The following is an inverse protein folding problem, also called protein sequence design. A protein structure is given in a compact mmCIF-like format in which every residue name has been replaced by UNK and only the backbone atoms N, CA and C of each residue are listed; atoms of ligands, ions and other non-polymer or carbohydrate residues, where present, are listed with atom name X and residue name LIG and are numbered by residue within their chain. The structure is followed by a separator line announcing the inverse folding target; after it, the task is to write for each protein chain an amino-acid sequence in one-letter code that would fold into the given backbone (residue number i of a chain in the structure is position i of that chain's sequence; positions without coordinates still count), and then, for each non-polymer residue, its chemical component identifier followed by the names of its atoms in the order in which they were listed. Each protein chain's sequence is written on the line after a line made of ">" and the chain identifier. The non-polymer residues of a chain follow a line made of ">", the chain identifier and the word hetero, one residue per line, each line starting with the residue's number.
data_IF_350392406767
#
_entry.id   IF_350392406767
#
_cell.length_a   1.000
_cell.length_b   1.000
_cell.length_c   1.000
_cell.angle_alpha   90.00
_cell.angle_beta   90.00
_cell.angle_gamma   90.00
#
_symmetry.space_group_name_H-M   'P 1'
#
loop_
_entity.id
_entity.type
_entity.pdbx_description
1 polymer ?
#
# COMPACT_ATOMS: atom_id res chain seq x y z
N UNK A 1 -15.29 11.92 -1.75
CA UNK A 1 -14.83 10.96 -1.38
C UNK A 1 -13.71 10.53 -2.07
N UNK A 2 -12.38 10.24 -1.93
CA UNK A 2 -11.61 9.46 -2.27
C UNK A 2 -11.63 8.05 -1.76
N UNK A 3 -12.07 7.15 -2.96
CA UNK A 3 -12.50 5.87 -2.89
C UNK A 3 -11.64 4.73 -2.48
N UNK A 4 -12.64 3.42 -1.50
CA UNK A 4 -11.41 2.72 -1.24
C UNK A 4 -9.98 2.49 -1.88
N UNK A 5 -9.44 2.31 -2.41
CA UNK A 5 -8.49 1.72 -3.37
C UNK A 5 -7.42 1.91 -2.82
N UNK A 6 -6.57 0.87 -2.83
CA UNK A 6 -5.48 0.72 -2.23
C UNK A 6 -3.99 1.24 -2.71
N UNK A 7 -3.94 1.32 -4.01
CA UNK A 7 -3.25 1.89 -4.75
C UNK A 7 -2.98 3.59 -3.86
N UNK A 8 -4.16 4.17 -2.93
CA UNK A 8 -4.31 4.90 -2.93
C UNK A 8 -3.75 5.62 -1.48
N UNK A 9 -3.67 4.49 -0.32
CA UNK A 9 -3.50 4.15 0.93
C UNK A 9 -2.26 3.88 0.76
N UNK A 10 -0.66 4.39 0.99
CA UNK A 10 0.08 3.45 1.88
C UNK A 10 -0.40 4.32 3.58
N UNK A 11 0.58 3.37 3.85
CA UNK A 11 0.44 3.19 5.59
C UNK A 11 0.92 4.63 5.91
N UNK A 12 1.85 4.91 5.46
CA UNK A 12 2.50 6.45 5.76
C UNK A 12 1.41 7.31 5.53
N UNK A 13 0.54 7.23 4.73
CA UNK A 13 -0.62 8.23 4.34
C UNK A 13 -2.03 8.02 4.91
N UNK A 14 -2.26 6.55 5.17
CA UNK A 14 -3.42 6.20 5.88
C UNK A 14 -3.97 6.72 7.54
N UNK A 15 -2.48 7.02 7.99
CA UNK A 15 -2.45 7.31 9.51
C UNK A 15 -3.86 8.13 9.78
N UNK A 16 -4.12 8.13 11.17
CA UNK A 16 -5.27 9.66 11.82
C UNK A 16 -5.18 10.46 11.13
N UNK A 17 -6.05 11.23 10.25
CA UNK A 17 -5.33 12.79 10.28
C UNK A 17 -5.87 13.86 11.34
N UNK A 18 -4.90 13.66 12.46
CA UNK A 18 -5.24 14.38 13.21
C UNK A 18 -5.80 15.81 13.10
N UNK A 19 -6.64 16.17 13.41
CA UNK A 19 -7.33 17.10 12.99
C UNK A 19 -7.39 18.46 12.36
N UNK A 20 -6.06 18.73 12.11
CA UNK A 20 -5.48 19.61 10.52
C UNK A 20 -5.02 18.57 9.89
N UNK A 21 -5.00 18.70 8.45
CA UNK A 21 -4.66 18.02 7.56
C UNK A 21 -3.00 18.22 7.48
N UNK A 22 -2.88 17.69 8.34
CA UNK A 22 -1.26 17.53 8.41
C UNK A 22 -0.51 16.03 8.51
N UNK A 23 -0.23 15.75 6.62
CA UNK A 23 0.42 14.78 6.82
C UNK A 23 1.60 14.59 7.69
N UNK A 24 1.32 13.28 7.91
CA UNK A 24 2.73 12.57 9.18
C UNK A 24 4.13 12.38 7.50
N UNK A 25 5.10 12.06 8.72
CA UNK A 25 6.10 12.60 7.88
C UNK A 25 6.45 11.24 6.37
N UNK A 26 7.90 11.71 5.27
CA UNK A 26 7.77 12.80 3.81
C UNK A 26 7.07 11.31 3.18
N UNK A 27 5.80 11.66 2.61
CA UNK A 27 5.19 11.45 1.17
C UNK A 27 6.54 11.41 0.28
N UNK A 28 6.98 10.90 -0.27
CA UNK A 28 8.02 10.24 -0.99
C UNK A 28 8.10 9.03 -1.84
N UNK A 29 9.23 8.51 -2.50
CA UNK A 29 9.17 7.53 -3.46
C UNK A 29 8.44 6.38 -3.30
N UNK A 30 8.97 5.98 -2.01
CA UNK A 30 8.51 4.54 -1.32
C UNK A 30 7.04 5.04 -1.10
N UNK A 31 6.41 5.72 -1.44
CA UNK A 31 5.04 5.57 -1.48
C UNK A 31 4.13 5.32 -2.86
N UNK A 32 5.16 5.67 -3.67
CA UNK A 32 4.95 5.35 -5.22
C UNK A 32 5.32 3.94 -5.41
N UNK A 33 6.52 3.19 -5.15
CA UNK A 33 6.45 2.16 -4.81
C UNK A 33 5.22 0.93 -4.39
N UNK A 34 4.71 1.37 -2.96
CA UNK A 34 3.49 1.40 -2.29
C UNK A 34 2.02 0.92 -3.55
N UNK A 35 2.34 1.84 -4.47
CA UNK A 35 1.09 2.00 -5.20
C UNK A 35 1.22 1.49 -6.53
N UNK A 36 2.37 1.48 -6.76
CA UNK A 36 3.32 0.04 -7.99
C UNK A 36 2.73 -1.25 -7.48
N UNK A 37 3.27 -1.63 -6.17
CA UNK A 37 3.46 -2.58 -5.50
C UNK A 37 1.72 -3.32 -5.47
N UNK A 38 0.58 -2.97 -5.16
CA UNK A 38 -0.52 -2.45 -5.52
C UNK A 38 -0.91 -2.72 -6.42
N UNK A 39 -0.78 -2.18 -7.30
CA UNK A 39 -1.18 -2.01 -8.87
C UNK A 39 -0.84 -3.64 -9.51
N UNK A 40 0.11 -3.97 -8.91
CA UNK A 40 1.00 -5.03 -9.39
C UNK A 40 0.45 -6.26 -9.08
N UNK A 41 0.16 -6.38 -8.03
CA UNK A 41 -0.60 -7.52 -6.67
C UNK A 41 -1.95 -7.31 -8.28
N UNK A 42 -2.66 -6.22 -7.91
CA UNK A 42 -4.19 -6.21 -8.85
C UNK A 42 -4.04 -6.74 -9.95
N UNK A 43 -3.50 -6.53 -10.90
CA UNK A 43 -2.58 -6.55 -12.24
C UNK A 43 -2.48 -8.66 -12.80
N UNK A 44 -1.87 -9.30 -11.48
CA UNK A 44 -1.62 -10.46 -11.61
C UNK A 44 -2.89 -11.21 -10.80
N UNK A 45 -3.18 -10.89 -9.95
CA UNK A 45 -4.56 -11.85 -8.98
C UNK A 45 -5.77 -11.60 -9.66
N UNK A 46 -5.90 -10.49 -9.87
CA UNK A 46 -7.63 -9.98 -10.23
C UNK A 46 -7.92 -9.24 -9.39
N UNK A 47 -7.64 -9.18 -8.02
CA UNK A 47 -8.10 -8.36 -6.82
C UNK A 47 -6.98 -7.19 -6.08
N UNK A 48 -7.39 -6.64 -5.35
CA UNK A 48 -6.60 -5.77 -4.38
C UNK A 48 -6.27 -7.14 -3.29
N UNK A 49 -4.89 -6.34 -2.47
CA UNK A 49 -4.16 -7.08 -1.75
C UNK A 49 -5.11 -6.71 -0.09
N UNK A 50 -6.61 -5.86 -0.31
CA UNK A 50 -7.07 -5.65 1.20
C UNK A 50 -8.75 -5.59 0.58
N UNK A 51 -10.12 -5.49 1.12
CA UNK A 51 -11.18 -5.52 0.83
C UNK A 51 -11.33 -4.40 0.99
N UNK A 52 -11.86 -3.71 -0.49
CA UNK A 52 -12.19 -2.36 -0.84
C UNK A 52 -13.86 -1.42 -0.43
N UNK A 53 -14.20 -2.36 -0.01
CA UNK A 53 -15.35 -2.06 0.24
C UNK A 53 -15.69 -1.03 1.09
N UNK A 54 -15.17 -0.53 2.03
CA UNK A 54 -15.04 1.00 2.99
C UNK A 54 -13.94 1.68 2.82
N UNK A 55 -13.99 3.00 2.69
CA UNK A 55 -12.39 3.56 2.74
C UNK A 55 -11.50 3.69 4.31
N UNK A 56 -12.46 4.04 5.22
CA UNK A 56 -12.13 3.91 6.40
C UNK A 56 -11.96 2.36 6.94
N UNK A 57 -12.85 1.32 6.41
CA UNK A 57 -11.97 0.22 7.27
C UNK A 57 -10.56 -0.52 6.58
N UNK A 58 -10.77 0.21 5.00
CA UNK A 58 -9.13 -0.37 4.22
C UNK A 58 -8.12 0.59 5.13
N UNK A 59 -8.37 2.05 5.06
CA UNK A 59 -7.06 2.43 5.97
C UNK A 59 -6.87 2.10 7.45
N UNK A 60 -7.54 1.58 8.18
CA UNK A 60 -7.13 0.98 9.20
C UNK A 60 -6.61 -0.54 8.99
N UNK A 61 -6.77 -0.80 7.77
CA UNK A 61 -6.26 -2.70 7.48
C UNK A 61 -4.92 -2.05 7.13
N UNK A 62 -4.82 -1.21 6.05
CA UNK A 62 -3.74 -0.89 5.86
C UNK A 62 -2.63 -0.30 6.93
N UNK A 63 -2.75 0.45 7.57
CA UNK A 63 -2.09 0.46 8.77
C UNK A 63 -1.63 -0.25 10.11
N UNK A 64 -2.81 -1.56 9.97
CA UNK A 64 -3.00 -2.43 11.28
C UNK A 64 -2.10 -3.61 10.88
N UNK A 65 -2.71 -4.02 9.50
CA UNK A 65 -2.61 -5.60 9.31
C UNK A 65 -1.64 -5.94 7.85
N UNK A 66 -1.22 -6.87 7.55
CA UNK A 66 -0.26 -6.89 6.54
C UNK A 66 -1.28 -7.47 4.86
N UNK A 67 -0.94 -6.94 3.54
CA UNK A 67 -1.16 -7.60 2.92
C UNK A 67 -1.61 -9.28 2.35
N UNK A 68 -2.33 -9.13 2.08
CA UNK A 68 -2.57 -10.89 1.74
C UNK A 68 -1.68 -11.41 0.61
N UNK A 69 -1.27 -12.40 0.63
CA UNK A 69 0.25 -12.64 0.39
C UNK A 69 -0.21 -13.08 -1.32
N UNK A 70 1.06 -12.48 -2.20
CA UNK A 70 1.21 -12.47 -3.33
C UNK A 70 1.23 -13.69 -4.09
N UNK A 71 0.30 -14.93 -3.90
CA UNK A 71 0.68 -16.36 -4.15
C UNK A 71 1.18 -16.78 -5.66
N UNK A 72 -0.17 -15.99 -6.33
CA UNK A 72 -0.43 -15.69 -7.65
C UNK A 72 0.75 -15.17 -8.68
N UNK A 73 1.19 -14.44 -8.16
CA UNK A 73 2.30 -13.13 -8.61
C UNK A 73 3.59 -14.41 -9.04
N UNK A 74 3.50 -15.58 -9.22
CA UNK A 74 4.62 -16.16 -9.44
C UNK A 74 6.10 -15.39 -9.57
N UNK A 75 6.80 -15.49 -10.30
CA UNK A 75 8.48 -14.61 -10.35
C UNK A 75 8.42 -13.28 -9.79
N UNK A 76 6.98 -12.80 -9.85
CA UNK A 76 6.97 -11.48 -9.22
C UNK A 76 6.90 -11.01 -7.60
N UNK A 77 6.82 -12.18 -7.42
CA UNK A 77 6.03 -12.52 -5.52
C UNK A 77 6.96 -11.64 -4.82
N UNK A 78 8.35 -11.83 -4.89
CA UNK A 78 9.38 -11.24 -3.84
C UNK A 78 8.88 -9.72 -4.31
N UNK A 79 9.05 -9.63 -5.48
CA UNK A 79 8.99 -8.04 -5.94
C UNK A 79 7.69 -7.15 -5.28
N UNK A 80 6.62 -7.86 -5.40
CA UNK A 80 5.46 -7.15 -5.16
C UNK A 80 5.17 -7.38 -3.55
N UNK A 81 5.75 -8.28 -2.76
CA UNK A 81 5.82 -8.53 -1.60
C UNK A 81 7.28 -7.48 -1.09
N UNK A 82 7.65 -7.23 -1.55
CA UNK A 82 9.12 -6.24 -0.72
C UNK A 82 8.29 -4.41 -0.99
N UNK A 83 7.36 -4.35 -2.24
CA UNK A 83 7.23 -3.36 -2.58
C UNK A 83 5.71 -3.01 -1.36
N UNK A 84 5.04 -3.93 -1.25
CA UNK A 84 3.81 -3.81 -0.31
C UNK A 84 4.42 -3.95 1.08
N UNK A 85 5.78 -4.04 1.46
CA UNK A 85 5.96 -3.19 3.12
C UNK A 85 5.24 -2.72 3.82
N UNK A 86 5.13 -2.65 4.70
CA UNK A 86 4.40 -1.66 5.79
C UNK A 86 5.31 -0.68 6.25
N UNK A 87 6.31 -0.59 6.38
CA UNK A 87 6.97 -0.14 7.12
C UNK A 87 7.96 0.73 5.44
N UNK A 88 7.59 2.01 5.03
CA UNK A 88 8.37 2.66 3.91
C UNK A 88 10.06 2.61 4.08
N UNK A 89 10.60 2.47 5.22
CA UNK A 89 11.81 2.34 5.13
C UNK A 89 12.80 0.88 4.86
N UNK A 90 11.38 -0.22 4.79
CA UNK A 90 12.26 -1.62 4.33
C UNK A 90 11.39 -2.17 2.88
N UNK A 91 10.80 -1.23 2.23
CA UNK A 91 10.83 -1.22 1.00
C UNK A 91 12.03 -0.75 0.24
N UNK A 92 12.30 -1.35 -1.09
CA UNK A 92 13.61 -1.21 -1.80
C UNK A 92 13.20 0.32 -1.97
N UNK A 93 15.03 0.55 -2.13
CA UNK A 93 15.35 2.32 -2.61
C UNK A 93 15.85 2.18 -3.76
N UNK A 94 15.08 3.47 -4.45
CA UNK A 94 15.55 3.55 -5.89
C UNK A 94 17.21 4.11 -5.92
N UNK A 95 17.75 3.34 -6.13
CA UNK A 95 19.40 3.59 -6.83
C UNK A 95 18.93 4.00 -8.37
N UNK A 96 19.29 5.59 -8.65
CA UNK A 96 19.58 5.56 -10.12
C UNK A 96 21.07 5.13 -10.47
#
# INVERSE_FOLDING_TARGET
>A
VVGAVTERWAPEQAGPVHENWQLAPPIGPSTDLWALGALLYRAVQGHAPYPEENAAELVQMVCGEPPAFAEECGPLRPVVESLLRQDPTERPDFEE
#
